data_IF_177948972373
#
_entry.id   IF_177948972373
#
_cell.length_a   1.000
_cell.length_b   1.000
_cell.length_c   1.000
_cell.angle_alpha   90.00
_cell.angle_beta   90.00
_cell.angle_gamma   90.00
#
_symmetry.space_group_name_H-M   'P 1'
#
loop_
_entity.id
_entity.type
_entity.pdbx_description
1 polymer ?
#
# COMPACT_ATOMS: atom_id res chain seq x y z
N UNK A 1 11.57 16.43 4.22
CA UNK A 1 13.03 15.80 3.16
C UNK A 1 13.33 15.21 4.09
N UNK A 2 13.64 14.09 4.03
CA UNK A 2 14.29 12.97 5.22
C UNK A 2 15.07 12.62 4.18
N UNK A 3 16.42 12.83 4.17
CA UNK A 3 18.10 12.70 3.82
C UNK A 3 18.81 11.47 3.70
N UNK A 4 17.86 10.69 2.92
CA UNK A 4 18.04 9.11 2.79
C UNK A 4 19.63 8.77 2.59
N UNK A 5 19.67 7.99 3.80
CA UNK A 5 20.60 7.00 3.63
C UNK A 5 21.18 6.08 1.75
N UNK A 6 22.39 6.68 1.20
CA UNK A 6 22.14 6.17 0.03
C UNK A 6 23.01 4.62 -0.26
N UNK A 7 22.04 3.56 0.19
CA UNK A 7 22.77 2.35 0.77
C UNK A 7 23.33 1.84 -0.89
N UNK A 8 24.44 1.01 -0.85
CA UNK A 8 25.33 0.41 -2.11
C UNK A 8 23.98 -0.56 -2.52
N UNK A 9 23.69 -0.42 -3.84
CA UNK A 9 22.64 -0.94 -4.56
C UNK A 9 22.95 -2.18 -4.68
N UNK A 10 24.03 -3.12 -4.53
CA UNK A 10 23.95 -4.46 -4.69
C UNK A 10 25.42 -4.54 -3.48
N UNK A 11 24.63 -5.63 -2.91
CA UNK A 11 25.46 -6.34 -1.40
C UNK A 11 26.14 -7.52 -2.51
N UNK A 12 26.15 -8.14 -3.18
CA UNK A 12 26.28 -9.09 -4.02
C UNK A 12 25.81 -9.43 -5.12
N UNK A 13 26.14 -10.46 -6.36
CA UNK A 13 25.65 -11.11 -7.27
C UNK A 13 23.64 -11.27 -6.78
N UNK A 14 23.66 -11.76 -5.91
CA UNK A 14 22.26 -12.52 -5.84
C UNK A 14 21.63 -11.43 -4.57
N UNK A 15 22.07 -10.44 -3.87
CA UNK A 15 21.81 -9.70 -3.09
C UNK A 15 21.31 -8.27 -3.53
N UNK A 16 20.52 -8.05 -3.49
CA UNK A 16 20.50 -6.22 -3.71
C UNK A 16 19.27 -5.12 -2.87
N UNK A 17 19.88 -4.08 -2.98
CA UNK A 17 18.59 -3.28 -2.23
C UNK A 17 17.71 -3.17 -3.18
N UNK A 18 16.37 -3.49 -3.33
CA UNK A 18 15.80 -3.24 -4.22
C UNK A 18 15.21 -1.77 -4.43
N UNK A 19 14.76 -1.07 -5.89
CA UNK A 19 14.57 0.35 -5.46
C UNK A 19 13.08 0.29 -5.24
N UNK A 20 11.75 -0.53 -5.19
CA UNK A 20 11.36 -0.71 -4.44
C UNK A 20 10.83 -2.06 -4.05
N UNK A 21 10.70 -2.02 -2.68
CA UNK A 21 10.52 -3.46 -2.36
C UNK A 21 8.99 -4.43 -2.73
N UNK A 22 8.11 -3.33 -3.28
CA UNK A 22 6.64 -4.21 -3.98
C UNK A 22 6.84 -5.53 -4.53
N UNK A 23 6.29 -7.05 -4.50
CA UNK A 23 6.28 -7.47 -5.44
C UNK A 23 7.74 -8.22 -5.44
N UNK A 24 8.40 -8.31 -4.51
CA UNK A 24 9.50 -8.85 -4.52
C UNK A 24 9.55 -10.45 -3.07
N UNK A 25 8.45 -10.69 -2.86
CA UNK A 25 7.80 -11.34 -2.09
C UNK A 25 8.78 -12.68 -1.38
N UNK A 26 10.02 -12.59 -1.39
CA UNK A 26 11.11 -12.93 -0.08
C UNK A 26 12.22 -11.82 -0.23
N UNK A 27 12.28 -11.58 1.20
CA UNK A 27 13.20 -10.78 1.95
C UNK A 27 14.01 -11.46 2.71
N UNK A 28 15.00 -11.21 2.33
CA UNK A 28 16.14 -11.32 3.75
C UNK A 28 16.40 -10.46 4.72
N UNK A 29 15.91 -10.57 6.15
CA UNK A 29 15.57 -9.66 6.89
C UNK A 29 16.42 -10.67 8.08
N UNK A 30 17.82 -9.12 9.13
CA UNK A 30 17.83 -9.93 10.23
C UNK A 30 16.96 -10.05 11.59
N UNK A 31 17.27 -11.00 12.53
CA UNK A 31 16.73 -10.43 14.05
C UNK A 31 16.35 -9.53 14.26
N UNK A 32 17.47 -8.61 14.29
CA UNK A 32 17.08 -6.97 14.50
C UNK A 32 16.25 -6.38 13.50
N UNK A 33 16.13 -6.97 12.37
CA UNK A 33 15.22 -5.76 11.77
C UNK A 33 13.89 -6.58 11.57
N UNK A 34 13.78 -7.80 11.66
CA UNK A 34 12.64 -8.61 12.17
C UNK A 34 11.35 -7.73 13.49
N UNK A 35 12.77 -8.13 14.13
CA UNK A 35 12.18 -6.63 15.43
C UNK A 35 11.55 -5.42 15.65
N UNK A 36 12.77 -4.61 14.89
CA UNK A 36 11.68 -3.32 13.98
C UNK A 36 10.74 -3.57 12.99
N UNK A 37 10.95 -4.17 12.48
CA UNK A 37 9.12 -4.54 11.49
C UNK A 37 8.15 -4.93 12.17
N UNK A 38 8.12 -6.02 13.03
CA UNK A 38 7.33 -6.16 14.11
C UNK A 38 6.89 -4.73 15.24
N UNK A 39 7.66 -4.16 15.56
CA UNK A 39 7.32 -2.72 16.28
C UNK A 39 6.44 -1.90 15.55
N UNK A 40 7.30 -1.97 14.27
CA UNK A 40 6.22 -1.05 13.25
C UNK A 40 5.49 -1.07 12.66
N UNK A 41 4.88 -2.38 13.07
CA UNK A 41 3.68 -3.03 12.22
C UNK A 41 3.29 -4.19 13.03
N UNK A 42 2.15 -3.87 14.33
CA UNK A 42 1.85 -4.96 15.27
C UNK A 42 1.12 -6.03 14.88
N UNK A 43 0.31 -4.98 14.19
CA UNK A 43 -1.03 -5.42 13.18
C UNK A 43 -0.76 -5.59 11.79
N UNK A 44 0.08 -6.55 10.87
CA UNK A 44 0.21 -6.36 9.63
C UNK A 44 -0.99 -7.20 9.03
N UNK A 45 -2.42 -5.66 8.39
CA UNK A 45 -3.44 -6.19 8.04
C UNK A 45 -3.21 -6.04 6.64
N UNK A 46 -1.63 -5.65 6.00
CA UNK A 46 -1.83 -5.41 4.77
C UNK A 46 -0.14 -6.31 3.97
N UNK A 47 -0.12 -5.74 2.94
CA UNK A 47 1.15 -5.93 2.23
C UNK A 47 2.03 -5.71 2.79
N UNK A 48 2.92 -6.56 3.84
CA UNK A 48 3.60 -6.31 4.86
C UNK A 48 5.38 -5.38 4.07
N UNK A 49 5.58 -6.01 3.01
CA UNK A 49 6.17 -4.45 1.85
C UNK A 49 5.93 -3.22 2.07
N UNK A 50 4.59 -3.21 2.07
CA UNK A 50 4.60 -1.32 2.38
C UNK A 50 4.84 -1.12 3.46
N UNK A 51 4.54 -1.95 4.64
CA UNK A 51 4.63 -1.12 5.52
C UNK A 51 6.39 -1.28 5.72
N UNK A 52 7.20 -2.12 5.69
CA UNK A 52 8.75 -2.74 5.74
C UNK A 52 9.62 -1.15 4.98
N UNK A 53 8.87 -0.40 3.76
CA UNK A 53 9.40 0.39 3.32
C UNK A 53 9.10 1.60 3.89
N UNK A 54 7.96 1.90 4.44
CA UNK A 54 7.60 2.98 4.91
C UNK A 54 8.62 3.18 6.95
N UNK A 55 9.32 2.58 7.56
CA UNK A 55 10.20 2.20 8.37
C UNK A 55 11.73 2.83 8.03
N UNK A 56 11.80 3.88 8.03
CA UNK A 56 12.93 5.04 7.59
C UNK A 56 14.55 4.16 8.24
N UNK A 57 14.53 2.96 9.45
CA UNK A 57 15.32 2.51 9.75
C UNK A 57 15.69 1.37 9.54
N UNK A 58 14.92 0.48 8.78
CA UNK A 58 14.58 -0.66 8.48
C UNK A 58 15.58 -0.56 7.15
N UNK A 59 16.42 -2.16 6.95
CA UNK A 59 17.22 -2.22 5.48
C UNK A 59 16.43 -3.34 5.28
N UNK A 60 16.11 -2.97 3.52
CA UNK A 60 15.52 -4.43 3.13
C UNK A 60 16.29 -4.73 1.90
N UNK A 61 16.36 -6.06 2.03
CA UNK A 61 17.13 -7.00 0.69
C UNK A 61 16.51 -7.74 -0.06
N UNK A 62 16.63 -7.69 -1.20
CA UNK A 62 16.06 -9.03 -1.93
C UNK A 62 17.36 -9.90 -2.78
N UNK A 63 16.67 -11.15 -3.35
CA UNK A 63 17.42 -12.35 -3.66
C UNK A 63 17.64 -11.55 -5.39
N UNK A 64 18.41 -11.75 -5.69
CA UNK A 64 18.57 -11.84 -7.23
C UNK A 64 19.13 -13.02 -8.12
N UNK A 65 18.23 -13.55 -8.86
CA UNK A 65 17.15 -13.39 -9.32
C UNK A 65 15.91 -13.36 -8.56
N UNK A 66 14.43 -13.08 -8.83
CA UNK A 66 13.54 -12.86 -7.98
C UNK A 66 13.06 -14.36 -7.64
N UNK A 67 13.32 -15.27 -6.28
CA UNK A 67 12.99 -16.75 -6.08
C UNK A 67 11.51 -16.65 -6.08
N UNK A 68 10.98 -16.12 -5.96
CA UNK A 68 9.48 -15.82 -5.96
C UNK A 68 8.63 -14.75 -6.86
N UNK A 69 8.00 -14.91 -7.57
CA UNK A 69 7.33 -13.71 -8.29
C UNK A 69 5.80 -14.13 -8.03
N UNK A 70 5.14 -13.41 -7.62
CA UNK A 70 3.48 -13.41 -7.75
C UNK A 70 3.05 -13.13 -8.37
N UNK A 71 2.32 -13.07 -9.41
CA UNK A 71 1.54 -12.19 -10.59
C UNK A 71 0.25 -12.17 -9.91
N UNK A 72 -0.59 -10.67 -10.74
CA UNK A 72 -1.99 -10.66 -9.99
C UNK A 72 -2.75 -11.58 -9.63
N UNK A 73 -2.79 -12.75 -10.47
CA UNK A 73 -3.32 -13.69 -10.14
C UNK A 73 -3.39 -15.31 -9.42
N UNK A 74 -2.04 -14.86 -8.75
CA UNK A 74 -1.66 -15.57 -7.49
C UNK A 74 -1.75 -15.26 -6.31
N UNK A 75 -3.12 -14.18 -6.53
CA UNK A 75 -3.29 -13.28 -5.24
C UNK A 75 -4.66 -13.82 -4.89
N UNK A 76 -5.06 -13.70 -3.67
CA UNK A 76 -6.34 -13.34 -2.66
C UNK A 76 -7.01 -12.32 -3.51
N UNK A 77 -6.56 -11.71 -4.01
CA UNK A 77 -7.20 -10.29 -4.41
C UNK A 77 -7.36 -10.23 -5.91
N UNK A 78 -6.50 -10.80 -6.64
CA UNK A 78 -6.67 -11.20 -8.09
C UNK A 78 -7.81 -12.71 -8.44
N UNK A 79 -8.64 -12.95 -7.70
CA UNK A 79 -9.95 -13.65 -7.25
C UNK A 79 -10.88 -13.04 -7.37
N UNK A 80 -10.64 -11.74 -7.42
CA UNK A 80 -11.90 -10.51 -8.30
C UNK A 80 -11.36 -9.73 -9.47
N UNK A 81 -10.45 -10.66 -10.28
CA UNK A 81 -10.66 -9.78 -11.46
C UNK A 81 -11.54 -9.71 -12.25
N UNK A 82 -12.55 -10.92 -11.93
CA UNK A 82 -13.92 -10.80 -13.00
C UNK A 82 -14.81 -9.21 -12.17
N UNK A 83 -14.31 -8.76 -11.48
CA UNK A 83 -15.48 -7.97 -10.82
C UNK A 83 -14.48 -6.41 -11.02
N UNK A 84 -13.70 -6.13 -11.46
CA UNK A 84 -12.90 -4.97 -11.56
C UNK A 84 -13.22 -4.46 -12.60
N UNK A 85 -14.07 -3.71 -12.96
CA UNK A 85 -14.02 -2.60 -13.83
C UNK A 85 -13.36 -1.67 -14.56
N UNK A 86 -12.23 -1.45 -13.45
CA UNK A 86 -11.00 -0.36 -13.50
C UNK A 86 -9.90 -0.95 -14.21
N UNK A 87 -9.36 -0.42 -15.64
CA UNK A 87 -8.86 -1.46 -16.11
C UNK A 87 -6.96 -1.11 -15.44
N UNK A 88 -6.55 -2.08 -15.69
CA UNK A 88 -5.12 -2.16 -15.14
C UNK A 88 -4.26 -0.87 -15.90
N UNK A 89 -4.15 -0.04 -15.55
CA UNK A 89 -2.95 0.92 -16.10
C UNK A 89 -1.54 1.13 -15.97
N UNK A 90 -1.39 0.18 -14.81
CA UNK A 90 -0.22 0.36 -14.14
C UNK A 90 0.86 -0.87 -14.01
N UNK A 91 1.43 -1.37 -15.04
CA UNK A 91 2.87 -2.40 -15.14
C UNK A 91 3.73 -2.05 -14.40
N UNK A 92 4.67 -2.61 -13.04
CA UNK A 92 5.84 -1.88 -12.88
C UNK A 92 6.97 -2.64 -14.20
N UNK A 93 7.95 -1.67 -14.45
CA UNK A 93 8.81 -2.15 -14.89
C UNK A 93 10.21 -3.13 -14.41
N UNK A 94 9.50 -2.51 -13.19
CA UNK A 94 11.00 -3.37 -12.53
C UNK A 94 10.71 -4.91 -11.69
N UNK A 95 9.53 -4.73 -11.27
CA UNK A 95 9.42 -6.37 -10.78
C UNK A 95 8.23 -6.96 -11.97
N UNK A 96 7.70 -6.23 -13.07
CA UNK A 96 7.03 -6.83 -14.12
C UNK A 96 5.42 -7.37 -13.66
N UNK A 97 5.18 -6.19 -12.20
CA UNK A 97 3.96 -6.65 -11.50
C UNK A 97 3.22 -5.94 -11.61
N UNK A 98 1.39 -6.15 -12.08
CA UNK A 98 0.71 -5.53 -12.31
C UNK A 98 -0.22 -4.57 -10.62
N UNK A 99 0.01 -3.22 -10.71
CA UNK A 99 -0.18 -2.87 -9.43
C UNK A 99 -1.76 -2.30 -9.48
N UNK A 100 -2.55 -2.79 -9.85
CA UNK A 100 -4.36 -2.74 -10.15
C UNK A 100 -4.70 -3.27 -8.43
N UNK A 101 -3.89 -4.27 -7.91
CA UNK A 101 -4.12 -4.44 -6.59
C UNK A 101 -4.41 -3.13 -5.47
N UNK A 102 -2.88 -2.15 -5.84
CA UNK A 102 -2.71 -1.28 -4.73
C UNK A 102 -4.22 -0.32 -4.77
N UNK A 103 -4.55 -0.46 -6.15
CA UNK A 103 -5.57 0.56 -6.49
C UNK A 103 -6.85 -0.27 -5.56
N UNK A 104 -6.70 -1.62 -5.54
CA UNK A 104 -8.46 -2.40 -5.10
C UNK A 104 -8.10 -2.11 -3.10
N UNK A 105 -7.22 -1.75 -2.63
CA UNK A 105 -6.47 -1.55 -1.74
C UNK A 105 -8.17 -1.00 -0.52
N UNK A 106 -9.10 -2.52 0.20
CA UNK A 106 -9.68 -1.97 0.99
C UNK A 106 -9.59 -0.86 1.82
N UNK A 107 -10.38 0.59 2.02
CA UNK A 107 -10.51 1.16 2.96
C UNK A 107 -11.40 1.36 4.31
N UNK A 108 -12.56 1.54 3.78
CA UNK A 108 -13.86 1.13 4.33
C UNK A 108 -14.79 0.47 3.88
N UNK A 109 -15.90 -0.14 4.82
CA UNK A 109 -17.39 -0.28 3.94
C UNK A 109 -18.59 0.66 4.84
N UNK A 110 -19.16 1.19 3.67
CA UNK A 110 -20.38 1.82 4.28
C UNK A 110 -21.43 0.99 3.78
N UNK A 111 -22.52 0.83 4.76
CA UNK A 111 -23.64 0.11 4.63
C UNK A 111 -23.32 -1.18 5.29
N UNK A 112 -22.97 -1.95 5.93
CA UNK A 112 -22.75 -3.10 6.60
C UNK A 112 -22.41 -4.27 5.74
N UNK A 113 -21.91 -6.13 6.17
CA UNK A 113 -21.61 -6.83 5.59
C UNK A 113 -21.77 -6.38 3.92
N UNK A 114 -23.06 -6.07 3.12
CA UNK A 114 -22.92 -5.95 1.92
C UNK A 114 -23.47 -4.64 1.27
N UNK A 115 -22.21 -3.65 2.34
CA UNK A 115 -22.43 -2.68 2.03
C UNK A 115 -21.08 -2.20 1.01
N UNK A 116 -21.21 -0.96 0.57
CA UNK A 116 -20.07 -0.38 -0.58
C UNK A 116 -18.41 -0.54 -0.15
N UNK A 117 -17.79 -1.34 -0.81
CA UNK A 117 -16.63 -1.22 -0.17
C UNK A 117 -15.78 0.02 -1.08
N UNK A 118 -15.15 0.99 -0.14
CA UNK A 118 -14.88 2.09 -1.03
C UNK A 118 -13.03 1.54 -0.84
N UNK A 119 -12.37 1.78 -2.08
CA UNK A 119 -11.10 1.44 -2.30
C UNK A 119 -10.34 2.61 -2.36
N UNK A 120 -9.16 2.46 -2.18
CA UNK A 120 -8.00 3.78 -2.66
C UNK A 120 -8.22 4.34 -4.02
N UNK A 121 -8.52 3.55 -5.21
CA UNK A 121 -8.58 3.57 -6.31
C UNK A 121 -9.94 4.34 -6.34
N UNK A 122 -10.92 3.68 -6.04
CA UNK A 122 -12.57 4.24 -6.36
C UNK A 122 -12.45 5.41 -5.66
N UNK A 123 -12.03 6.37 -4.49
CA UNK A 123 -11.47 7.25 -4.00
C UNK A 123 -10.62 8.37 -5.00
N UNK A 124 -9.55 8.21 -5.43
CA UNK A 124 -8.97 8.59 -6.68
C UNK A 124 -9.82 8.83 -7.59
N UNK A 125 -10.29 7.64 -8.15
CA UNK A 125 -10.86 8.01 -9.57
C UNK A 125 -12.00 8.94 -9.58
N UNK A 126 -12.68 9.14 -8.04
CA UNK A 126 -13.77 9.62 -7.65
C UNK A 126 -13.30 11.58 -7.89
N UNK A 127 -11.74 11.81 -7.44
CA UNK A 127 -11.77 12.96 -7.24
C UNK A 127 -11.10 13.56 -8.75
N UNK A 128 -10.48 12.65 -9.68
CA UNK A 128 -9.87 13.01 -11.09
C UNK A 128 -11.24 13.29 -11.65
N UNK A 129 -12.37 12.53 -11.35
CA UNK A 129 -13.52 12.54 -12.36
C UNK A 129 -14.04 14.22 -11.71
N UNK A 130 -14.00 14.25 -10.63
CA UNK A 130 -14.75 15.70 -9.85
C UNK A 130 -13.79 17.04 -10.79
N UNK A 131 -12.64 16.59 -10.79
CA UNK A 131 -11.72 18.00 -11.58
C UNK A 131 -11.61 17.77 -12.95
N UNK A 132 -11.74 16.56 -13.61
CA UNK A 132 -12.34 16.16 -15.21
C UNK A 132 -13.98 17.32 -15.38
N UNK A 133 -15.00 16.77 -15.10
CA UNK A 133 -16.02 17.43 -14.32
C UNK A 133 -15.91 19.23 -14.73
N UNK A 134 -15.01 19.46 -14.09
CA UNK A 134 -14.76 20.79 -13.21
C UNK A 134 -14.12 21.49 -14.53
N UNK A 135 -13.25 21.14 -15.09
CA UNK A 135 -12.49 21.49 -16.38
C UNK A 135 -12.89 21.98 -17.55
N UNK A 136 -14.19 20.93 -18.14
CA UNK A 136 -15.03 21.00 -18.99
C UNK A 136 -16.29 21.80 -18.19
N UNK A 137 -16.85 21.84 -17.57
CA UNK A 137 -18.25 22.21 -17.13
C UNK A 137 -17.92 23.88 -16.65
N UNK A 138 -16.48 24.42 -15.68
CA UNK A 138 -16.02 25.47 -14.95
C UNK A 138 -16.61 25.79 -14.13
N UNK A 139 -17.92 24.64 -13.75
CA UNK A 139 -18.86 25.04 -12.28
C UNK A 139 -17.69 24.89 -11.15
N UNK A 140 -17.66 25.77 -10.42
CA UNK A 140 -17.04 26.55 -9.02
C UNK A 140 -17.77 25.47 -7.94
N UNK A 141 -18.93 24.70 -7.82
CA UNK A 141 -19.54 24.03 -6.70
C UNK A 141 -18.65 22.73 -6.85
N UNK A 142 -18.57 22.11 -8.25
CA UNK A 142 -17.77 21.12 -8.36
C UNK A 142 -16.02 20.60 -8.00
N UNK A 143 -15.23 22.10 -7.97
CA UNK A 143 -14.02 22.34 -7.50
C UNK A 143 -13.79 22.17 -6.22
N UNK A 144 -14.74 22.96 -5.41
CA UNK A 144 -15.14 22.56 -3.92
C UNK A 144 -15.64 21.48 -3.21
N UNK A 145 -16.99 21.07 -4.36
CA UNK A 145 -17.09 19.64 -4.08
C UNK A 145 -16.26 18.78 -3.81
N UNK A 146 -14.94 18.46 -4.85
CA UNK A 146 -13.79 17.39 -5.15
C UNK A 146 -12.95 17.97 -4.39
N UNK A 147 -12.40 19.15 -3.62
CA UNK A 147 -11.83 19.40 -2.39
C UNK A 147 -12.05 18.93 -1.37
N UNK A 148 -13.12 19.63 -1.07
CA UNK A 148 -13.92 19.11 0.67
C UNK A 148 -13.68 17.46 0.41
N UNK A 149 -14.25 16.72 -0.68
CA UNK A 149 -14.14 15.13 -0.85
C UNK A 149 -12.78 14.68 -0.41
N UNK A 150 -11.72 15.05 -1.37
CA UNK A 150 -10.41 15.15 -0.84
C UNK A 150 -9.97 15.32 -0.07
N UNK A 151 -9.90 16.11 0.69
CA UNK A 151 -9.64 16.14 2.17
C UNK A 151 -10.45 15.82 3.22
N UNK A 152 -11.93 15.45 3.16
CA UNK A 152 -12.33 14.67 4.01
C UNK A 152 -12.03 12.96 3.43
N UNK A 153 -11.54 12.58 2.99
CA UNK A 153 -10.97 11.51 2.37
C UNK A 153 -9.63 11.15 2.91
N UNK A 154 -9.10 12.34 2.79
CA UNK A 154 -7.75 12.05 3.34
C UNK A 154 -7.53 12.60 4.90
N UNK A 155 -8.56 12.99 5.28
CA UNK A 155 -8.56 12.49 6.90
C UNK A 155 -9.14 11.44 7.31
N UNK A 156 -10.30 11.17 6.83
CA UNK A 156 -10.46 9.70 7.26
C UNK A 156 -9.38 8.52 7.24
N UNK A 157 -8.78 8.56 6.10
CA UNK A 157 -7.78 7.47 5.93
C UNK A 157 -6.47 7.47 6.92
N UNK A 158 -6.54 9.23 7.70
CA UNK A 158 -5.55 9.67 8.20
C UNK A 158 -5.87 8.93 10.00
N UNK A 159 -7.47 9.20 10.07
CA UNK A 159 -7.67 8.77 11.25
C UNK A 159 -8.26 7.20 11.32
N UNK A 160 -8.50 6.20 10.38
CA UNK A 160 -8.45 5.05 10.08
C UNK A 160 -6.96 4.47 10.40
N UNK A 161 -6.13 5.19 9.81
CA UNK A 161 -4.56 4.64 10.24
C UNK A 161 -3.93 5.09 11.85
N UNK A 162 -4.47 6.26 12.67
CA UNK A 162 -4.47 6.20 14.21
C UNK A 162 -4.58 5.45 15.16
N UNK A 163 -6.30 5.18 14.60
CA UNK A 163 -7.08 4.46 15.42
C UNK A 163 -6.53 2.62 15.04
N UNK A 164 -5.86 2.44 14.19
CA UNK A 164 -5.24 1.05 14.16
C UNK A 164 -3.90 0.91 15.25
N UNK A 165 -3.33 2.23 15.00
CA UNK A 165 -1.97 2.25 16.20
C UNK A 165 -2.38 2.31 17.45
N UNK A 166 -3.43 2.54 18.10
CA UNK A 166 -3.91 2.55 19.57
C UNK A 166 -4.65 1.68 20.01
N UNK A 167 -4.75 0.44 19.29
CA UNK A 167 -5.65 -0.97 19.52
C UNK A 167 -4.36 -1.85 19.52
N UNK A 168 -2.99 -1.24 20.38
CA UNK A 168 -2.54 -2.55 20.93
C UNK A 168 -2.51 -2.97 22.06
N UNK A 169 -2.42 -4.85 21.83
CA UNK A 169 -2.47 -5.60 22.70
C UNK A 169 -1.93 -5.39 23.70
N UNK A 170 -2.25 -5.17 24.97
CA UNK A 170 -1.55 -5.04 26.41
C UNK A 170 -1.09 -6.63 25.92
N UNK A 171 0.98 -6.10 26.36
CA UNK A 171 1.59 -7.20 26.29
C UNK A 171 1.33 -8.02 27.62
N UNK A 172 0.85 -9.23 27.29
CA UNK A 172 0.40 -10.33 27.86
C UNK A 172 1.76 -11.09 27.81
N UNK A 173 2.67 -11.00 28.90
CA UNK A 173 3.56 -12.34 29.05
C UNK A 173 3.65 -13.47 28.17
N UNK A 174 4.96 -13.03 27.34
CA UNK A 174 5.38 -14.54 26.58
C UNK A 174 6.81 -14.88 27.35
N UNK A 175 6.74 -15.09 28.47
CA UNK A 175 8.01 -15.83 29.51
C UNK A 175 8.13 -17.17 28.60
N UNK A 176 8.74 -17.12 27.86
CA UNK A 176 10.36 -18.54 27.31
C UNK A 176 11.61 -17.84 28.05
#
# INVERSE_FOLDING_TARGET
>A
MAGGMHWPKWLSESIHTPLRPFGTHAYVISERGAKKLLAAAPRASYHVDVVAWGVSNLRLFAVHPLLAKQTHGDTTIGGAVDRSWLPNFIIDDYTGTDFAWAWNAPLFQIGGPRGVLVTSGRGISVAILGLVLYAFLRLPALFYGTAAYTLLFSASIRLLSSAQSTSRPSRQHLSA
#
